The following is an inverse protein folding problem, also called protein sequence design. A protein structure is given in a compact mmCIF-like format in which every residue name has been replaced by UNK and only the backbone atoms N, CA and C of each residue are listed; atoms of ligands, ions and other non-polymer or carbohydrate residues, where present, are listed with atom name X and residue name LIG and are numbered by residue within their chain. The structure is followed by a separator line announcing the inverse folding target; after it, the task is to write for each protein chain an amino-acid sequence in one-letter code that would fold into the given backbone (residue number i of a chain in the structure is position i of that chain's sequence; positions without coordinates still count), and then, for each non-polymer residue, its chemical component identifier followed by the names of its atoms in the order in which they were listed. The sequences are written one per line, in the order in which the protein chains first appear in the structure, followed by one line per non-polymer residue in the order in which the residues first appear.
data_IF_589142587266
#
_entry.id   IF_589142587266
#
_cell.length_a   1.000
_cell.length_b   1.000
_cell.length_c   1.000
_cell.angle_alpha   90.00
_cell.angle_beta   90.00
_cell.angle_gamma   90.00
#
_symmetry.space_group_name_H-M   'P 1'
#
loop_
_entity.id
_entity.type
_entity.pdbx_description
1 polymer ?
#
# COMPACT_ATOMS: atom_id res chain seq x y z
N UNK A 1 -13.81 7.84 12.65
CA UNK A 1 -12.75 7.03 11.83
C UNK A 1 -11.43 7.43 12.77
N UNK A 2 -11.49 6.14 13.14
CA UNK A 2 -9.82 5.79 13.98
C UNK A 2 -8.57 7.19 13.77
N UNK A 3 -8.62 8.43 14.55
CA UNK A 3 -7.57 9.25 14.60
C UNK A 3 -6.52 8.35 13.97
N UNK A 4 -5.72 7.50 14.36
CA UNK A 4 -4.46 7.23 14.22
C UNK A 4 -4.27 6.43 12.49
N UNK A 5 -5.84 5.59 11.66
CA UNK A 5 -5.59 5.33 10.47
C UNK A 5 -5.54 6.67 9.66
N UNK A 6 -6.56 7.93 9.83
CA UNK A 6 -6.46 9.23 9.52
C UNK A 6 -5.09 9.92 9.53
N UNK A 7 -4.59 9.89 10.50
CA UNK A 7 -2.88 10.47 10.77
C UNK A 7 -2.09 9.51 10.09
N UNK A 8 -1.76 8.32 10.49
CA UNK A 8 -1.46 7.69 9.21
C UNK A 8 -1.43 7.58 7.57
N UNK A 9 -2.47 7.76 7.33
CA UNK A 9 -3.24 8.13 5.62
C UNK A 9 -2.65 9.44 5.08
N UNK A 10 -2.53 10.66 6.37
CA UNK A 10 -1.92 11.79 5.62
C UNK A 10 -0.98 11.93 6.33
N UNK A 11 -0.26 10.92 6.86
CA UNK A 11 1.35 11.09 6.81
C UNK A 11 2.10 10.59 5.54
N UNK A 12 1.43 8.99 5.32
CA UNK A 12 1.41 8.81 3.45
C UNK A 12 1.60 9.54 2.71
N UNK A 13 0.16 10.70 2.82
CA UNK A 13 -0.03 11.21 1.43
C UNK A 13 1.29 12.29 1.45
N UNK A 14 1.61 12.89 2.85
CA UNK A 14 2.90 14.02 2.46
C UNK A 14 4.07 13.22 2.49
N UNK A 15 4.39 12.16 2.88
CA UNK A 15 5.76 11.61 2.70
C UNK A 15 5.73 11.30 1.11
N UNK A 16 4.57 10.81 0.07
CA UNK A 16 5.05 10.82 -1.03
C UNK A 16 4.63 12.08 -1.82
N UNK A 17 4.11 13.16 -1.86
CA UNK A 17 4.15 14.60 -1.78
C UNK A 17 5.68 15.01 -2.02
N UNK A 18 6.08 14.48 -0.78
CA UNK A 18 8.04 15.33 -0.96
C UNK A 18 8.49 14.68 -1.35
N UNK A 19 8.33 13.22 -1.49
CA UNK A 19 9.18 12.38 -2.64
C UNK A 19 9.02 12.97 -4.71
N UNK A 20 7.30 13.42 -4.52
CA UNK A 20 7.23 13.85 -5.68
C UNK A 20 7.84 15.43 -6.16
N UNK A 21 7.97 16.17 -5.21
CA UNK A 21 8.75 17.16 -5.12
C UNK A 21 10.13 17.17 -5.10
N UNK A 22 11.09 16.24 -4.84
CA UNK A 22 12.44 15.98 -4.69
C UNK A 22 12.58 15.68 -6.69
N UNK A 23 13.82 16.67 -6.94
CA UNK A 23 14.08 17.01 -8.07
C UNK A 23 15.16 16.17 -8.78
N UNK A 24 15.76 15.41 -7.42
CA UNK A 24 17.23 14.79 -7.79
C UNK A 24 16.79 13.54 -6.99
N UNK A 25 16.25 12.83 -6.79
CA UNK A 25 16.24 11.25 -5.69
C UNK A 25 17.70 11.09 -5.79
N UNK A 26 18.23 10.54 -4.46
CA UNK A 26 19.27 9.37 -4.18
C UNK A 26 19.23 8.18 -4.93
N UNK A 27 19.96 7.31 -4.68
CA UNK A 27 19.63 5.65 -5.29
C UNK A 27 19.23 5.22 -3.48
N UNK A 28 19.51 5.63 -2.42
CA UNK A 28 19.38 5.01 -1.14
C UNK A 28 17.56 5.41 -1.13
N UNK A 29 17.29 6.60 -1.54
CA UNK A 29 15.90 7.18 -1.87
C UNK A 29 15.18 5.89 -2.62
N UNK A 30 15.12 5.42 -3.80
CA UNK A 30 14.72 4.39 -4.54
C UNK A 30 15.04 3.33 -3.40
N UNK A 31 15.53 2.86 -3.04
CA UNK A 31 15.75 1.69 -2.22
C UNK A 31 14.94 2.12 -1.13
N UNK A 32 15.29 2.61 0.14
CA UNK A 32 14.11 3.11 0.91
C UNK A 32 12.38 3.08 0.80
N UNK A 33 12.35 3.10 -0.88
CA UNK A 33 10.98 3.71 -1.05
C UNK A 33 10.59 1.98 -1.39
N UNK A 34 11.56 1.11 -2.07
CA UNK A 34 10.92 -0.06 -2.40
C UNK A 34 10.65 -1.05 -1.12
N UNK A 35 11.49 -0.67 -0.06
CA UNK A 35 11.23 -1.54 1.26
C UNK A 35 9.89 -0.75 1.76
N UNK A 36 9.64 0.13 1.67
CA UNK A 36 8.28 1.04 2.08
C UNK A 36 7.13 0.45 1.04
N UNK A 37 6.91 0.16 0.13
CA UNK A 37 5.94 0.00 -0.73
C UNK A 37 5.68 -2.07 0.06
N UNK A 38 6.73 -2.59 -0.08
CA UNK A 38 6.68 -4.10 0.18
C UNK A 38 5.80 -3.88 1.55
N UNK A 39 6.09 -3.22 2.37
CA UNK A 39 5.92 -2.96 3.83
C UNK A 39 4.61 -2.68 3.89
N UNK A 40 3.90 -1.52 3.34
CA UNK A 40 2.40 -1.01 2.73
C UNK A 40 1.83 -1.72 2.25
N UNK A 41 2.05 -2.74 1.17
CA UNK A 41 1.58 -3.81 0.85
C UNK A 41 0.86 -4.94 1.68
N UNK A 42 2.05 -5.36 2.05
CA UNK A 42 1.93 -6.47 3.35
C UNK A 42 0.81 -6.31 4.43
N UNK A 43 1.39 -4.79 4.94
CA UNK A 43 -0.18 -4.49 6.19
C UNK A 43 -1.52 -4.43 5.39
N UNK A 44 -1.71 -4.00 4.08
CA UNK A 44 -3.13 -3.76 3.75
C UNK A 44 -3.46 -5.44 3.23
N UNK A 45 -2.74 -5.78 2.55
CA UNK A 45 -3.12 -7.17 2.09
C UNK A 45 -3.42 -8.42 3.68
N UNK A 46 -2.88 -7.74 4.71
CA UNK A 46 -3.09 -8.43 6.26
C UNK A 46 -4.38 -8.03 6.38
N UNK A 47 -4.71 -6.02 6.01
CA UNK A 47 -5.81 -5.81 6.78
C UNK A 47 -6.84 -6.50 6.00
N UNK A 48 -6.76 -6.31 4.56
CA UNK A 48 -8.08 -7.07 3.55
C UNK A 48 -8.67 -7.96 3.84
N UNK A 49 -7.37 -9.34 4.56
CA UNK A 49 -8.18 -10.40 5.23
C UNK A 49 -9.13 -10.53 6.28
N UNK A 50 -8.35 -9.47 7.44
CA UNK A 50 -8.93 -9.60 8.64
C UNK A 50 -10.32 -8.95 8.41
N UNK A 51 -11.06 -7.83 7.72
CA UNK A 51 -11.80 -7.19 7.14
C UNK A 51 -12.05 -8.43 6.50
N UNK A 52 -12.42 -8.79 5.99
CA UNK A 52 -13.16 -10.27 4.93
C UNK A 52 -13.82 -10.94 6.12
N UNK A 53 -12.62 -11.75 6.95
CA UNK A 53 -13.03 -12.27 7.89
C UNK A 53 -14.16 -11.86 9.05
N UNK A 54 -14.01 -10.65 9.41
CA UNK A 54 -15.18 -9.76 10.00
C UNK A 54 -16.47 -9.49 9.05
N UNK A 55 -16.76 -9.20 8.07
CA UNK A 55 -17.39 -9.16 6.67
C UNK A 55 -18.33 -9.96 7.14
N UNK A 56 -17.76 -11.31 6.85
CA UNK A 56 -18.08 -12.81 6.88
C UNK A 56 -18.87 -13.13 7.96
N UNK A 57 -18.77 -12.85 9.39
CA UNK A 57 -19.56 -12.99 10.29
C UNK A 57 -20.24 -11.81 10.75
N UNK A 58 -20.43 -10.88 9.95
CA UNK A 58 -20.90 -9.43 10.96
C UNK A 58 -22.68 -9.53 11.08
N UNK A 59 -23.68 -10.80 10.53
CA UNK A 59 -24.35 -11.07 10.54
C UNK A 59 -24.77 -11.54 11.19
N UNK A 60 -23.68 -12.80 12.00
CA UNK A 60 -24.25 -13.40 12.70
C UNK A 60 -24.88 -13.09 14.17
N UNK A 61 -24.60 -11.65 15.07
CA UNK A 61 -25.24 -11.32 15.81
C UNK A 61 -25.61 -10.20 15.63
N UNK A 62 -26.69 -9.91 14.46
CA UNK A 62 -27.32 -8.87 14.45
C UNK A 62 -28.39 -8.42 13.19
N UNK A 63 -29.13 -8.12 13.34
CA UNK A 63 -30.68 -8.03 12.32
C UNK A 63 -30.05 -6.61 11.12
N UNK A 64 -29.58 -7.26 10.30
CA UNK A 64 -29.43 -6.50 8.74
C UNK A 64 -30.99 -5.80 8.19
N UNK A 65 -30.77 -4.78 7.73
CA UNK A 65 -31.38 -4.39 6.76
C UNK A 65 -30.77 -3.62 5.52
N UNK A 66 -30.94 -3.56 4.34
CA UNK A 66 -30.75 -2.67 3.22
C UNK A 66 -31.48 -1.19 2.99
N UNK A 67 -30.86 -0.29 2.38
CA UNK A 67 -31.61 0.80 2.61
C UNK A 67 -31.95 1.25 1.11
N UNK A 68 -31.53 0.37 0.53
CA UNK A 68 -32.10 0.19 -1.21
C UNK A 68 -33.09 -0.92 -1.27
N UNK A 69 -33.10 -1.80 0.01
CA UNK A 69 -34.42 -2.91 0.04
C UNK A 69 -33.42 -4.27 -0.40
N UNK A 70 -32.44 -4.64 -0.79
CA UNK A 70 -31.50 -5.28 -1.20
C UNK A 70 -31.63 -6.75 -0.17
N UNK A 71 -31.33 -7.81 -0.13
CA UNK A 71 -30.57 -8.58 0.99
C UNK A 71 -29.91 -8.62 1.37
N UNK A 72 -29.20 -7.69 2.70
CA UNK A 72 -28.49 -7.90 3.46
C UNK A 72 -27.10 -8.79 3.59
N UNK A 73 -27.58 -10.26 3.31
CA UNK A 73 -26.63 -10.85 3.50
C UNK A 73 -25.95 -11.27 2.07
N UNK A 74 -26.56 -10.83 0.89
CA UNK A 74 -25.53 -10.40 -0.33
C UNK A 74 -25.02 -9.50 -0.56
N UNK A 75 -25.50 -8.13 0.18
CA UNK A 75 -24.37 -7.14 0.30
C UNK A 75 -22.96 -7.47 1.06
N UNK A 76 -23.09 -8.46 1.97
CA UNK A 76 -22.16 -8.76 3.45
C UNK A 76 -21.10 -9.91 2.57
N UNK A 77 -21.77 -10.67 1.55
CA UNK A 77 -21.03 -11.31 0.22
C UNK A 77 -20.32 -10.56 -0.16
N UNK A 78 -21.11 -9.55 -1.32
CA UNK A 78 -20.75 -8.84 -2.26
C UNK A 78 -19.07 -8.49 -1.38
N UNK A 79 -19.07 -7.58 -0.37
CA UNK A 79 -18.27 -6.69 0.02
C UNK A 79 -16.77 -7.55 0.64
N UNK A 80 -17.19 -8.67 0.96
CA UNK A 80 -16.17 -9.79 1.23
C UNK A 80 -15.42 -10.47 0.01
N UNK A 81 -16.23 -10.56 -1.14
CA UNK A 81 -15.74 -10.47 -2.42
C UNK A 81 -14.71 -9.95 -2.93
N UNK A 82 -14.90 -8.52 -2.78
CA UNK A 82 -14.16 -7.38 -2.78
C UNK A 82 -13.23 -7.32 -2.08
N UNK A 83 -13.00 -7.77 -0.96
CA UNK A 83 -12.05 -7.53 0.40
C UNK A 83 -10.82 -9.17 0.09
N UNK A 84 -11.38 -10.03 -0.79
CA UNK A 84 -10.45 -11.16 -1.04
C UNK A 84 -10.00 -11.32 -2.31
N UNK A 85 -10.65 -10.38 -3.27
CA UNK A 85 -9.75 -9.85 -4.66
C UNK A 85 -8.57 -8.62 -4.21
N UNK A 86 -9.00 -7.47 -3.26
CA UNK A 86 -8.63 -6.61 -2.98
C UNK A 86 -6.90 -7.50 -2.10
N UNK A 87 -7.38 -8.47 -1.22
CA UNK A 87 -5.83 -9.34 -0.55
C UNK A 87 -4.92 -10.21 -1.59
N UNK A 88 -5.41 -10.73 -2.29
CA UNK A 88 -4.74 -10.81 -3.93
C UNK A 88 -4.35 -10.30 -4.87
N UNK A 89 -4.84 -9.07 -4.95
CA UNK A 89 -4.17 -7.78 -5.96
C UNK A 89 -3.08 -6.95 -4.95
N UNK A 90 -2.95 -7.15 -3.62
CA UNK A 90 -2.05 -6.26 -2.91
C UNK A 90 -1.09 -7.56 -2.29
N UNK A 91 -1.36 -8.81 -2.78
CA UNK A 91 -0.41 -9.95 -2.66
C UNK A 91 0.38 -10.21 -4.00
N UNK A 92 0.09 -9.47 -5.26
CA UNK A 92 0.99 -9.53 -6.35
C UNK A 92 1.81 -8.08 -6.39
N UNK A 93 0.67 -7.16 -5.69
CA UNK A 93 1.52 -5.77 -5.93
C UNK A 93 2.89 -6.38 -4.50
N UNK A 94 2.41 -6.82 -3.61
CA UNK A 94 3.36 -7.04 -2.99
C UNK A 94 4.73 -7.93 -3.36
N UNK A 95 5.05 -8.65 -4.10
CA UNK A 95 5.57 -9.69 -4.88
C UNK A 95 6.17 -8.45 -6.27
N UNK A 96 5.58 -7.36 -6.89
CA UNK A 96 6.44 -6.73 -7.46
C UNK A 96 7.43 -5.86 -6.69
N UNK A 97 6.59 -5.08 -5.39
CA UNK A 97 7.56 -4.07 -4.89
C UNK A 97 8.68 -4.87 -4.54
N UNK A 98 8.68 -6.01 -4.22
CA UNK A 98 9.59 -6.83 -3.48
C UNK A 98 10.95 -7.30 -5.01
N UNK A 99 10.27 -7.01 -6.08
CA UNK A 99 10.71 -7.27 -7.17
C UNK A 99 11.74 -6.08 -7.14
N UNK A 100 11.11 -4.84 -7.28
CA UNK A 100 12.01 -3.20 -7.70
C UNK A 100 12.88 -2.84 -6.29
N UNK A 101 12.26 -3.69 -5.15
CA UNK A 101 13.66 -3.01 -4.29
C UNK A 101 14.95 -4.39 -4.41
N UNK A 102 14.43 -5.22 -4.43
CA UNK A 102 15.87 -6.08 -5.16
C UNK A 102 16.63 -5.74 -6.69
N UNK A 103 15.97 -5.15 -7.59
CA UNK A 103 16.31 -4.75 -8.33
C UNK A 103 17.48 -3.34 -8.04
N UNK A 104 16.62 -2.43 -7.68
CA UNK A 104 16.98 -1.09 -7.05
C UNK A 104 18.85 -1.77 -6.14
N UNK A 105 18.65 -2.46 -5.02
CA UNK A 105 19.83 -2.75 -4.36
C UNK A 105 20.91 -3.62 -4.70
N UNK A 106 20.81 -4.04 -6.30
CA UNK A 106 22.07 -4.70 -7.19
C UNK A 106 22.80 -3.53 -7.76
N UNK A 107 21.42 -1.85 -7.83
CA UNK A 107 22.69 -0.86 -8.55
C UNK A 107 23.71 -0.62 -7.70
N UNK A 108 24.99 -0.55 -7.80
CA UNK A 108 26.22 0.62 -7.53
C UNK A 108 25.99 1.33 -7.69
N UNK A 109 26.17 2.51 -7.25
CA UNK A 109 26.44 3.97 -7.61
C UNK A 109 27.76 4.76 -7.04
N UNK A 110 28.80 5.42 -8.28
CA UNK A 110 29.96 5.71 -7.96
C UNK A 110 29.76 7.26 -8.60
N UNK A 111 29.87 8.07 -8.00
CA UNK A 111 30.40 9.92 -8.45
C UNK A 111 31.33 9.92 -9.20
N UNK A 112 30.95 10.14 -10.01
CA UNK A 112 32.14 10.72 -11.35
C UNK A 112 32.81 11.87 -10.91
N UNK A 113 33.77 11.57 -10.60
CA UNK A 113 34.56 12.81 -10.12
C UNK A 113 34.88 13.82 -11.30
N UNK A 114 34.91 13.30 -12.32
CA UNK A 114 35.42 14.38 -13.63
C UNK A 114 34.27 15.05 -13.81
N UNK A 115 33.04 14.89 -13.66
CA UNK A 115 32.43 15.85 -13.98
C UNK A 115 32.16 17.35 -12.99
N UNK A 116 32.45 17.36 -12.09
CA UNK A 116 32.76 18.08 -11.18
C UNK A 116 34.21 19.69 -11.30
N UNK A 117 35.06 18.95 -11.99
CA UNK A 117 36.11 19.68 -12.49
C UNK A 117 35.80 20.83 -14.10
N UNK A 118 34.93 20.36 -14.52
CA UNK A 118 34.78 21.11 -15.56
C UNK A 118 33.75 22.70 -16.23
N UNK A 119 33.55 23.27 -15.24
CA UNK A 119 33.44 24.53 -15.36
C UNK A 119 34.25 25.21 -14.06
N UNK A 120 35.38 25.76 -15.30
CA UNK A 120 36.12 27.15 -15.12
C UNK A 120 35.92 27.77 -16.07
#
# INVERSE_FOLDING_TARGET
MDEQLDDATSQLRVVVERQRQDADPSHEDFYAWGWALTEVTARLEHLSRVLAGQVGRYGDARVLRDDEGADPAARLAEARGHLTALESALRAANGAARAYHSAAGHIAVEVDSQREGGAR
#
